data_IF_974781460903
#
_entry.id   IF_974781460903
#
_cell.length_a   1.000
_cell.length_b   1.000
_cell.length_c   1.000
_cell.angle_alpha   90.00
_cell.angle_beta   90.00
_cell.angle_gamma   90.00
#
_symmetry.space_group_name_H-M   'P 1'
#
loop_
_entity.id
_entity.type
_entity.pdbx_description
1 polymer ?
#
# COMPACT_ATOMS: atom_id res chain seq x y z
N UNK A 1 -17.31 -55.34 12.74
CA UNK A 1 -18.97 -54.78 12.90
C UNK A 1 -19.54 -53.22 13.16
N UNK A 2 -19.25 -52.74 11.72
CA UNK A 2 -19.24 -51.23 11.34
C UNK A 2 -20.70 -50.79 11.40
N UNK A 3 -21.02 -50.16 12.76
CA UNK A 3 -22.52 -49.41 12.70
C UNK A 3 -22.93 -48.08 11.79
N UNK A 4 -22.82 -48.13 10.65
CA UNK A 4 -22.81 -46.93 9.76
C UNK A 4 -24.89 -46.51 9.63
N UNK A 5 -24.80 -45.27 10.82
CA UNK A 5 -26.45 -44.38 11.14
C UNK A 5 -26.47 -44.20 9.63
N UNK A 6 -27.92 -44.70 9.39
CA UNK A 6 -28.03 -43.99 8.13
C UNK A 6 -28.65 -42.32 8.42
N UNK A 7 -28.40 -41.77 7.32
CA UNK A 7 -28.42 -40.42 7.93
C UNK A 7 -29.91 -40.47 6.40
N UNK A 8 -30.88 -39.38 7.52
CA UNK A 8 -32.27 -39.36 6.56
C UNK A 8 -32.28 -37.99 5.62
N UNK A 9 -32.49 -38.51 4.63
CA UNK A 9 -33.08 -37.49 3.34
C UNK A 9 -33.03 -36.24 3.59
N UNK A 10 -33.88 -36.19 4.99
CA UNK A 10 -33.91 -34.24 5.35
C UNK A 10 -32.81 -33.74 5.53
N UNK A 11 -31.86 -34.69 6.82
CA UNK A 11 -30.94 -34.23 7.11
C UNK A 11 -29.71 -34.10 5.83
N UNK A 12 -29.24 -34.77 5.10
CA UNK A 12 -28.94 -34.25 4.00
C UNK A 12 -29.11 -33.23 3.37
N UNK A 13 -30.07 -33.12 2.92
CA UNK A 13 -30.75 -31.91 2.63
C UNK A 13 -30.16 -30.54 2.98
N UNK A 14 -30.77 -30.76 4.56
CA UNK A 14 -30.27 -29.23 5.47
C UNK A 14 -28.90 -28.50 5.48
N UNK A 15 -28.05 -30.03 5.82
CA UNK A 15 -27.10 -29.92 5.71
C UNK A 15 -26.14 -29.01 4.29
N UNK A 16 -26.74 -29.88 3.46
CA UNK A 16 -26.23 -29.45 1.78
C UNK A 16 -26.62 -27.66 1.73
N UNK A 17 -27.86 -27.36 2.53
CA UNK A 17 -28.17 -25.91 2.34
C UNK A 17 -27.26 -24.95 2.61
N UNK A 18 -26.93 -25.25 4.11
CA UNK A 18 -26.24 -24.98 5.23
C UNK A 18 -25.05 -25.07 4.60
N UNK A 19 -24.20 -26.16 4.22
CA UNK A 19 -22.75 -25.16 3.65
C UNK A 19 -23.01 -24.36 2.74
N UNK A 20 -24.12 -24.63 1.03
CA UNK A 20 -23.97 -23.69 0.25
C UNK A 20 -23.97 -22.35 0.97
N UNK A 21 -24.91 -22.01 2.22
CA UNK A 21 -24.54 -20.65 2.83
C UNK A 21 -23.58 -20.23 3.53
N UNK A 22 -23.18 -21.10 4.39
CA UNK A 22 -21.48 -21.10 4.63
C UNK A 22 -20.56 -20.70 3.42
N UNK A 23 -20.62 -21.47 2.43
CA UNK A 23 -19.56 -21.22 1.27
C UNK A 23 -20.10 -19.78 0.39
N UNK A 24 -21.16 -19.37 0.68
CA UNK A 24 -21.53 -17.61 -0.46
C UNK A 24 -21.05 -16.61 0.90
N UNK A 25 -21.07 -17.09 2.19
CA UNK A 25 -20.91 -15.48 2.96
C UNK A 25 -19.38 -15.54 3.02
N UNK A 26 -18.75 -16.97 3.02
CA UNK A 26 -17.08 -16.68 2.89
C UNK A 26 -16.79 -16.20 1.62
N UNK A 27 -17.50 -16.43 0.47
CA UNK A 27 -17.19 -15.68 -0.79
C UNK A 27 -17.51 -14.03 -0.76
N UNK A 28 -18.52 -14.40 -0.61
CA UNK A 28 -19.00 -12.17 0.05
C UNK A 28 -17.57 -11.51 0.70
N UNK A 29 -17.80 -12.30 1.58
CA UNK A 29 -16.57 -11.40 3.14
C UNK A 29 -15.42 -11.23 2.29
N UNK A 30 -14.88 -12.14 1.17
CA UNK A 30 -13.48 -12.13 0.71
C UNK A 30 -13.30 -11.00 -0.49
N UNK A 31 -14.63 -10.79 -0.91
CA UNK A 31 -15.18 -9.49 -1.66
C UNK A 31 -14.82 -8.39 -1.12
N UNK A 32 -15.81 -8.44 -0.11
CA UNK A 32 -15.87 -7.04 0.32
C UNK A 32 -14.67 -6.50 1.20
N UNK A 33 -13.79 -7.56 1.36
CA UNK A 33 -12.49 -6.70 2.18
C UNK A 33 -11.69 -6.24 1.10
N UNK A 34 -11.44 -6.47 -0.05
CA UNK A 34 -10.60 -5.72 -1.11
C UNK A 34 -11.08 -4.78 -1.73
N UNK A 35 -12.66 -4.45 -1.09
CA UNK A 35 -13.23 -3.04 -1.70
C UNK A 35 -12.86 -1.54 -0.66
N UNK A 36 -12.02 -2.37 0.58
CA UNK A 36 -12.01 -1.25 1.64
C UNK A 36 -10.09 -0.84 1.82
N UNK A 37 -9.54 -1.75 0.56
CA UNK A 37 -8.31 -1.24 0.23
C UNK A 37 -8.26 0.08 -0.46
N UNK A 38 -8.58 1.26 0.26
CA UNK A 38 -7.63 2.35 -1.16
C UNK A 38 -6.63 2.30 -0.65
N UNK A 39 -5.67 1.57 -1.73
CA UNK A 39 -4.54 1.66 -1.66
C UNK A 39 -3.94 2.70 -2.55
N UNK A 40 -3.09 4.06 -1.59
CA UNK A 40 -2.63 4.92 -2.52
C UNK A 40 -1.70 4.38 -3.70
N UNK A 41 -2.05 4.78 -4.94
CA UNK A 41 -1.38 4.34 -6.56
C UNK A 41 0.28 4.27 -5.69
N UNK A 42 1.00 3.83 -6.09
CA UNK A 42 2.46 3.70 -5.90
C UNK A 42 2.78 4.77 -6.96
N UNK A 43 3.64 6.56 -5.95
CA UNK A 43 3.91 6.88 -6.85
C UNK A 43 5.56 6.58 -7.72
N UNK A 44 5.25 7.82 -8.95
CA UNK A 44 6.11 7.02 -9.89
C UNK A 44 7.37 8.37 -9.20
N UNK A 45 8.45 7.46 -9.17
CA UNK A 45 9.94 8.14 -8.75
C UNK A 45 10.25 9.08 -10.17
N UNK A 46 11.50 10.15 -9.09
CA UNK A 46 11.89 11.04 -10.16
C UNK A 46 13.35 10.11 -11.34
N UNK A 47 12.80 10.43 -12.13
CA UNK A 47 14.23 10.00 -12.77
C UNK A 47 15.65 10.47 -12.49
N UNK A 48 16.59 9.92 -12.48
CA UNK A 48 17.89 10.26 -12.69
C UNK A 48 18.44 11.62 -12.79
N UNK A 49 17.60 12.25 -14.17
CA UNK A 49 17.77 13.63 -14.39
C UNK A 49 17.00 14.05 -14.03
N UNK A 50 15.71 14.26 -13.88
CA UNK A 50 14.54 15.15 -12.88
C UNK A 50 15.33 15.08 -11.65
N UNK A 51 15.91 13.81 -10.73
CA UNK A 51 16.40 14.21 -9.63
C UNK A 51 17.63 15.23 -9.45
N UNK A 52 18.42 15.17 -10.64
CA UNK A 52 19.99 15.87 -10.58
C UNK A 52 19.78 17.21 -10.85
N UNK A 53 18.64 17.52 -11.89
CA UNK A 53 18.31 19.24 -12.06
C UNK A 53 17.57 19.85 -11.29
N UNK A 54 16.81 18.98 -10.30
CA UNK A 54 16.33 19.60 -9.17
C UNK A 54 17.21 19.87 -7.95
N UNK A 55 18.72 18.61 -7.36
CA UNK A 55 19.50 19.34 -6.59
C UNK A 55 20.24 20.30 -7.11
N UNK A 56 20.62 19.93 -8.29
CA UNK A 56 21.70 21.30 -8.94
C UNK A 56 21.01 22.90 -8.78
N UNK A 57 19.24 22.77 -8.84
CA UNK A 57 18.98 23.92 -8.57
C UNK A 57 18.77 24.24 -6.69
N UNK A 58 18.07 23.62 -6.09
CA UNK A 58 18.19 23.59 -4.82
C UNK A 58 20.42 24.49 -4.12
N UNK A 59 20.80 23.89 -4.66
CA UNK A 59 22.50 24.23 -4.49
C UNK A 59 22.67 25.86 -4.95
N UNK A 60 22.05 26.19 -5.85
CA UNK A 60 22.10 27.46 -6.26
C UNK A 60 21.16 28.06 -5.43
N UNK A 61 19.95 28.06 -4.99
CA UNK A 61 19.25 28.20 -3.98
C UNK A 61 19.72 28.62 -3.12
N UNK A 62 20.11 27.65 -2.24
CA UNK A 62 21.01 27.77 -0.72
C UNK A 62 22.17 28.62 -1.22
N UNK A 63 23.18 28.47 -2.22
CA UNK A 63 23.99 29.85 -2.17
C UNK A 63 23.54 30.92 -2.13
N UNK A 64 22.79 31.51 -2.73
CA UNK A 64 21.57 32.54 -2.91
C UNK A 64 21.31 33.53 -1.37
N UNK A 65 20.62 32.13 -0.80
CA UNK A 65 20.61 32.27 0.84
C UNK A 65 21.72 32.90 1.80
N UNK A 66 22.91 32.89 1.26
CA UNK A 66 24.30 32.39 1.79
C UNK A 66 24.84 31.47 2.68
N UNK A 67 24.19 30.12 2.21
CA UNK A 67 24.97 29.45 2.55
C UNK A 67 26.19 28.56 2.09
N UNK A 68 27.14 28.57 3.15
CA UNK A 68 28.44 28.30 2.28
C UNK A 68 28.65 26.95 1.56
N UNK A 69 29.46 27.47 0.37
CA UNK A 69 29.77 26.42 -0.60
C UNK A 69 30.13 24.70 -0.02
N UNK A 70 31.20 25.18 1.07
CA UNK A 70 31.24 23.84 1.81
C UNK A 70 30.51 23.19 2.61
N UNK A 71 29.43 23.79 3.40
CA UNK A 71 28.01 23.46 4.27
C UNK A 71 27.24 22.65 2.52
N UNK A 72 27.07 23.47 1.48
CA UNK A 72 25.96 22.89 0.61
C UNK A 72 26.77 21.63 0.28
N UNK A 73 27.91 21.05 -0.25
CA UNK A 73 29.12 20.03 -1.00
C UNK A 73 28.79 18.85 0.09
N UNK A 74 28.99 19.49 1.47
CA UNK A 74 28.92 18.18 2.66
C UNK A 74 27.66 17.64 2.88
N UNK A 75 26.12 18.48 2.97
CA UNK A 75 25.32 18.25 3.15
C UNK A 75 24.50 17.41 2.15
N UNK A 76 24.76 17.94 0.53
CA UNK A 76 23.85 17.01 0.00
C UNK A 76 24.62 16.60 -1.28
N UNK A 77 26.12 16.23 -1.05
CA UNK A 77 26.84 14.87 -1.57
C UNK A 77 25.78 13.76 -1.19
N UNK A 78 25.80 13.10 -2.86
CA UNK A 78 25.49 12.09 -3.30
C UNK A 78 24.08 11.76 -2.49
N UNK A 79 23.32 12.54 -2.32
CA UNK A 79 21.79 12.62 -1.58
C UNK A 79 20.81 12.29 -2.97
N UNK A 80 20.41 10.70 -2.63
CA UNK A 80 19.44 10.14 -3.55
C UNK A 80 17.58 10.43 -3.05
N UNK A 81 16.87 10.73 -4.10
CA UNK A 81 15.40 10.61 -3.62
C UNK A 81 15.30 9.12 -2.86
N UNK A 82 14.03 9.23 -1.56
CA UNK A 82 13.83 8.38 -0.48
C UNK A 82 12.66 7.81 -1.36
N UNK A 83 12.67 6.50 -1.29
CA UNK A 83 11.23 6.19 -1.80
C UNK A 83 10.40 6.12 -0.37
N UNK A 84 10.92 5.51 0.60
CA UNK A 84 9.93 5.76 2.10
C UNK A 84 9.24 6.96 1.93
N UNK A 85 10.25 7.81 2.21
CA UNK A 85 9.23 9.72 2.54
C UNK A 85 9.01 9.87 1.00
N UNK A 86 8.65 9.31 -0.03
CA UNK A 86 7.85 9.94 -1.12
C UNK A 86 6.61 9.34 -1.34
N UNK A 87 6.69 7.98 -0.94
CA UNK A 87 5.11 7.07 -0.65
C UNK A 87 4.56 7.70 0.88
N UNK A 88 5.30 7.74 1.93
CA UNK A 88 4.40 8.58 2.59
C UNK A 88 3.63 9.79 2.46
N UNK A 89 4.14 10.52 1.64
CA UNK A 89 3.99 11.91 1.64
C UNK A 89 2.88 11.69 0.66
N UNK A 90 2.55 11.10 -0.80
CA UNK A 90 1.34 10.95 -1.58
C UNK A 90 0.47 9.57 -0.78
N UNK A 91 0.86 9.25 0.09
CA UNK A 91 -0.28 8.06 0.62
C UNK A 91 -0.43 8.59 1.82
N UNK A 92 -0.65 10.05 2.51
CA UNK A 92 -1.17 10.37 3.43
C UNK A 92 -2.93 10.35 3.69
N UNK A 93 -3.29 9.68 4.55
CA UNK A 93 -4.84 9.60 4.35
C UNK A 93 -5.42 11.18 4.72
N UNK A 94 -6.75 11.63 4.51
CA UNK A 94 -7.11 12.53 3.91
C UNK A 94 -7.63 12.98 5.54
N UNK A 95 -8.11 12.04 6.44
CA UNK A 95 -8.63 11.98 7.64
C UNK A 95 -7.84 11.74 8.52
N UNK A 96 -7.62 12.46 10.05
CA UNK A 96 -7.62 11.58 11.41
C UNK A 96 -9.15 11.26 12.06
N UNK A 97 -9.94 10.72 12.07
CA UNK A 97 -10.90 10.38 12.28
C UNK A 97 -10.47 8.77 12.83
#
# INVERSE_FOLDING_TARGET
MSKYKHINTYEFVFILLFLTMLLKTIFFTFISLSLFAKDCSKPNMPSEDEWSNWLEAIKIEAFEKGISKETINISLNNVKPQKKIILRDRCQPESTI
#
